data_IF_137809094185
#
_entry.id   IF_137809094185
#
_cell.length_a   1.000
_cell.length_b   1.000
_cell.length_c   1.000
_cell.angle_alpha   90.00
_cell.angle_beta   90.00
_cell.angle_gamma   90.00
#
_symmetry.space_group_name_H-M   'P 1'
#
loop_
_entity.id
_entity.type
_entity.pdbx_description
1 polymer ?
#
# COMPACT_ATOMS: atom_id res chain seq x y z
N UNK A 1 48.32 -18.29 14.99
CA UNK A 1 47.26 -18.41 15.91
C UNK A 1 45.96 -17.70 16.11
N UNK A 2 45.65 -16.46 14.86
CA UNK A 2 44.00 -16.54 15.15
C UNK A 2 43.34 -17.32 14.00
N UNK A 3 43.79 -18.31 13.19
CA UNK A 3 43.05 -19.20 12.62
C UNK A 3 42.90 -20.57 13.58
N UNK A 4 43.73 -20.59 14.33
CA UNK A 4 43.20 -22.12 15.85
C UNK A 4 42.12 -21.60 16.41
N UNK A 5 41.85 -20.11 16.58
CA UNK A 5 40.72 -19.92 17.47
C UNK A 5 39.57 -19.83 16.98
N UNK A 6 39.50 -19.66 15.79
CA UNK A 6 38.20 -20.21 14.80
C UNK A 6 37.70 -21.39 14.27
N UNK A 7 38.92 -22.24 14.49
CA UNK A 7 38.59 -23.84 14.41
C UNK A 7 38.01 -24.28 15.76
N UNK A 8 38.84 -23.81 17.14
CA UNK A 8 37.98 -24.25 18.01
C UNK A 8 36.42 -23.34 18.06
N UNK A 9 36.22 -22.72 17.78
CA UNK A 9 35.20 -21.85 18.48
C UNK A 9 33.67 -22.57 17.65
N UNK A 10 34.23 -22.91 16.27
CA UNK A 10 33.73 -23.71 15.44
C UNK A 10 33.10 -25.48 15.98
N UNK A 11 33.99 -25.67 16.66
CA UNK A 11 33.86 -27.47 16.69
C UNK A 11 33.12 -27.16 18.32
N UNK A 12 33.37 -25.88 18.92
CA UNK A 12 32.66 -25.71 20.14
C UNK A 12 30.96 -25.62 19.95
N UNK A 13 30.40 -25.04 18.81
CA UNK A 13 29.16 -24.55 18.90
C UNK A 13 28.45 -26.09 18.47
N UNK A 14 29.63 -26.96 17.61
CA UNK A 14 28.50 -27.97 17.16
C UNK A 14 28.18 -29.26 18.34
N UNK A 15 28.73 -29.47 19.48
CA UNK A 15 28.66 -29.81 20.96
C UNK A 15 27.41 -29.61 22.17
N UNK A 16 26.89 -28.34 21.50
CA UNK A 16 25.98 -27.66 22.61
C UNK A 16 24.77 -27.36 21.83
N UNK A 17 24.19 -28.41 20.59
CA UNK A 17 22.74 -27.94 20.15
C UNK A 17 21.74 -27.61 20.32
N UNK A 18 21.63 -27.57 21.43
CA UNK A 18 19.86 -27.45 21.92
C UNK A 18 19.69 -25.71 22.75
N UNK A 19 21.01 -24.81 23.35
CA UNK A 19 21.19 -23.46 24.26
C UNK A 19 21.08 -22.82 22.60
N UNK A 20 22.08 -23.04 22.24
CA UNK A 20 22.38 -22.36 21.33
C UNK A 20 21.65 -22.19 19.85
N UNK A 21 20.79 -23.08 19.66
CA UNK A 21 20.41 -23.04 18.47
C UNK A 21 19.17 -22.42 18.76
N UNK A 22 18.64 -22.17 20.57
CA UNK A 22 17.60 -20.92 20.84
C UNK A 22 17.92 -19.64 20.38
N UNK A 23 19.29 -19.51 20.84
CA UNK A 23 19.43 -18.03 20.89
C UNK A 23 19.76 -18.12 19.08
N UNK A 24 19.96 -18.67 17.78
CA UNK A 24 20.56 -18.62 16.75
C UNK A 24 18.73 -18.37 16.05
N UNK A 25 18.17 -19.00 16.58
CA UNK A 25 16.66 -18.81 16.40
C UNK A 25 15.90 -17.59 16.40
N UNK A 26 15.87 -16.71 17.79
CA UNK A 26 15.74 -15.50 17.85
C UNK A 26 16.14 -14.71 17.26
N UNK A 27 17.44 -14.74 17.14
CA UNK A 27 18.22 -13.33 16.10
C UNK A 27 17.95 -13.54 14.73
N UNK A 28 17.79 -15.30 14.03
CA UNK A 28 16.60 -15.26 12.46
C UNK A 28 15.63 -14.72 12.64
N UNK A 29 14.62 -15.01 13.81
CA UNK A 29 13.38 -14.23 13.95
C UNK A 29 13.73 -12.85 13.77
N UNK A 30 14.12 -12.21 14.65
CA UNK A 30 14.21 -10.81 15.02
C UNK A 30 14.89 -10.22 13.42
N UNK A 31 15.85 -10.54 12.94
CA UNK A 31 16.41 -9.84 11.56
C UNK A 31 15.40 -10.27 10.40
N UNK A 32 15.21 -11.31 10.01
CA UNK A 32 14.17 -11.71 9.12
C UNK A 32 12.75 -10.94 9.49
N UNK A 33 12.09 -10.33 10.51
CA UNK A 33 10.63 -9.66 10.66
C UNK A 33 11.68 -7.86 9.99
N UNK A 34 12.56 -7.35 10.11
CA UNK A 34 13.31 -6.14 10.11
C UNK A 34 13.31 -6.27 9.15
N UNK A 35 13.93 -7.00 7.94
CA UNK A 35 14.02 -7.14 6.47
C UNK A 35 12.95 -7.28 6.00
N UNK A 36 11.76 -8.24 6.25
CA UNK A 36 10.50 -8.23 5.50
C UNK A 36 9.89 -7.12 5.39
N UNK A 37 9.83 -6.65 6.88
CA UNK A 37 9.28 -5.43 6.99
C UNK A 37 9.71 -3.92 6.23
N UNK A 38 10.93 -3.98 6.53
CA UNK A 38 11.49 -2.98 5.60
C UNK A 38 11.32 -3.16 3.97
N UNK A 39 11.26 -4.44 3.38
CA UNK A 39 11.68 -4.35 2.23
C UNK A 39 10.37 -4.39 1.77
N UNK A 40 8.92 -4.77 2.94
CA UNK A 40 7.57 -4.51 2.30
C UNK A 40 6.96 -2.82 2.23
N UNK A 41 7.64 -2.51 3.20
CA UNK A 41 7.59 -0.89 3.51
C UNK A 41 7.89 0.11 2.20
N UNK A 42 9.12 -0.42 1.63
CA UNK A 42 9.62 0.22 0.71
C UNK A 42 8.57 -0.15 -0.52
N UNK A 43 8.72 -1.04 -0.72
CA UNK A 43 8.01 -1.67 -1.91
C UNK A 43 6.15 -1.25 -1.83
N UNK A 44 5.53 -0.85 -1.05
CA UNK A 44 4.39 -0.17 -0.88
C UNK A 44 4.91 1.23 -1.49
N UNK A 45 5.50 1.97 -0.84
CA UNK A 45 5.95 3.48 -1.27
C UNK A 45 6.02 3.84 -2.55
N UNK A 46 7.47 2.87 -2.99
CA UNK A 46 7.50 2.77 -4.52
C UNK A 46 6.74 2.53 -5.06
N UNK A 47 5.50 1.28 -5.05
CA UNK A 47 4.46 1.36 -5.43
C UNK A 47 3.12 2.32 -5.73
N UNK A 48 2.75 3.21 -4.42
CA UNK A 48 2.16 4.04 -4.36
C UNK A 48 2.93 5.71 -4.92
N UNK A 49 4.05 5.79 -4.82
CA UNK A 49 4.71 6.62 -6.38
C UNK A 49 4.80 6.51 -7.46
N UNK A 50 4.64 5.32 -8.12
CA UNK A 50 4.56 4.84 -9.62
C UNK A 50 3.11 5.28 -9.71
N UNK A 51 1.73 4.89 -9.36
CA UNK A 51 0.63 5.15 -9.41
C UNK A 51 0.21 6.91 -9.46
N UNK A 52 1.08 7.43 -8.46
CA UNK A 52 0.07 8.97 -8.54
C UNK A 52 1.52 9.32 -9.94
N UNK A 53 2.39 9.19 -10.10
CA UNK A 53 2.59 9.59 -11.46
C UNK A 53 2.19 8.89 -12.31
N UNK A 54 1.34 7.81 -12.61
CA UNK A 54 0.71 7.64 -13.86
C UNK A 54 -0.28 7.96 -13.78
N UNK A 55 -1.62 8.28 -11.92
CA UNK A 55 -2.90 8.75 -12.76
C UNK A 55 -2.33 10.64 -12.56
N UNK A 56 -1.55 10.98 -12.84
CA UNK A 56 -1.04 12.50 -12.73
C UNK A 56 -0.64 12.93 -12.06
N UNK A 57 0.83 14.00 -11.71
CA UNK A 57 1.21 14.86 -10.31
C UNK A 57 0.26 15.88 -10.78
N UNK A 58 -0.14 16.61 -12.02
CA UNK A 58 -0.96 17.84 -11.52
C UNK A 58 -2.87 18.10 -11.22
N UNK A 59 -2.85 16.82 -10.47
CA UNK A 59 -4.33 16.93 -10.23
C UNK A 59 -4.70 17.38 -8.67
N UNK A 60 -5.25 18.37 -8.75
CA UNK A 60 -6.05 19.06 -7.32
C UNK A 60 -7.46 18.20 -6.92
N UNK A 61 -7.35 17.84 -5.80
CA UNK A 61 -8.75 16.80 -5.49
C UNK A 61 -9.37 18.03 -4.22
N UNK A 62 -10.37 18.05 -4.25
CA UNK A 62 -11.72 18.59 -3.41
C UNK A 62 -12.31 17.69 -3.20
N UNK A 63 -12.47 17.20 -1.70
CA UNK A 63 -13.55 16.54 -1.18
C UNK A 63 -14.10 17.07 0.30
N UNK A 64 -15.51 16.86 0.85
CA UNK A 64 -15.83 16.72 2.29
C UNK A 64 -14.97 16.37 3.43
N UNK A 65 -14.87 17.46 4.33
CA UNK A 65 -14.37 17.05 5.55
C UNK A 65 -14.59 15.54 5.85
N UNK A 66 -13.60 14.69 6.04
CA UNK A 66 -13.61 13.60 6.75
C UNK A 66 -13.85 12.41 5.64
N UNK A 67 -13.61 12.40 4.65
CA UNK A 67 -13.59 11.85 3.30
C UNK A 67 -12.64 10.86 3.83
N UNK A 68 -13.11 9.83 3.75
CA UNK A 68 -12.24 8.68 3.82
C UNK A 68 -11.52 7.84 3.00
N UNK A 69 -11.97 7.95 1.51
CA UNK A 69 -11.63 7.80 0.38
C UNK A 69 -12.94 7.44 -0.62
N UNK A 70 -12.72 6.71 -1.93
CA UNK A 70 -13.89 5.78 -2.55
C UNK A 70 -14.51 5.21 -1.67
N UNK A 71 -15.90 4.43 -1.65
CA UNK A 71 -16.60 3.77 -0.99
C UNK A 71 -17.86 4.41 0.32
N UNK A 72 -16.73 5.60 0.83
CA UNK A 72 -17.86 6.17 1.63
C UNK A 72 -18.30 7.64 1.12
N UNK A 73 -19.39 7.35 1.95
CA UNK A 73 -20.21 9.32 1.74
C UNK A 73 -19.51 10.83 1.99
N UNK A 74 -19.28 11.18 0.98
CA UNK A 74 -19.19 12.55 1.24
C UNK A 74 -20.27 13.26 1.33
N UNK A 75 -20.08 13.93 2.43
CA UNK A 75 -21.16 14.79 2.96
C UNK A 75 -20.91 16.48 2.92
N UNK A 76 -21.46 17.09 1.41
CA UNK A 76 -21.38 18.56 1.74
C UNK A 76 -20.54 19.11 0.18
N UNK A 77 -20.25 18.50 -0.71
CA UNK A 77 -20.04 19.07 -2.08
C UNK A 77 -21.13 18.66 -2.67
N UNK A 78 -21.46 19.91 -4.01
CA UNK A 78 -22.37 20.10 -4.79
C UNK A 78 -22.00 20.39 -6.03
N UNK A 79 -22.80 20.35 -7.01
CA UNK A 79 -22.97 20.75 -8.61
C UNK A 79 -22.08 22.75 -8.38
N UNK A 80 -22.81 23.06 -7.70
CA UNK A 80 -22.15 24.98 -7.28
C UNK A 80 -20.89 24.94 -6.75
N UNK A 81 -20.45 24.26 -6.01
CA UNK A 81 -18.91 23.51 -6.15
C UNK A 81 -17.69 23.75 -7.42
N UNK A 82 -18.73 22.92 -8.13
CA UNK A 82 -18.06 22.42 -9.16
C UNK A 82 -18.00 23.78 -10.30
N UNK A 83 -19.37 24.07 -10.18
CA UNK A 83 -19.29 25.87 -10.84
C UNK A 83 -18.33 26.99 -10.38
N UNK A 84 -17.60 26.72 -9.27
CA UNK A 84 -17.13 27.62 -8.59
C UNK A 84 -15.66 27.78 -9.08
N UNK A 85 -15.23 26.32 -9.07
CA UNK A 85 -14.21 25.97 -9.44
C UNK A 85 -13.64 26.00 -10.92
N UNK A 86 -14.84 25.31 -12.18
CA UNK A 86 -14.74 25.94 -13.09
C UNK A 86 -14.74 27.23 -13.74
N UNK A 87 -14.80 28.14 -13.01
CA UNK A 87 -14.60 30.15 -13.00
C UNK A 87 -13.63 30.18 -12.95
N UNK A 88 -12.43 29.41 -12.03
CA UNK A 88 -10.96 29.56 -11.82
C UNK A 88 -10.03 28.83 -13.36
N UNK A 89 -9.54 30.42 -13.84
CA UNK A 89 -8.84 29.96 -15.10
C UNK A 89 -7.40 28.85 -14.71
N UNK A 90 -6.64 28.29 -15.35
CA UNK A 90 -5.54 27.47 -14.91
C UNK A 90 -5.80 26.00 -14.92
N UNK A 91 -6.93 25.71 -14.78
CA UNK A 91 -7.68 24.54 -15.30
C UNK A 91 -7.32 23.53 -17.05
N UNK A 92 -7.55 22.63 -16.99
CA UNK A 92 -7.17 21.81 -17.92
C UNK A 92 -9.27 21.43 -17.97
N UNK A 93 -9.08 20.66 -17.37
CA UNK A 93 -10.68 19.86 -16.98
C UNK A 93 -11.14 20.24 -15.29
N UNK A 94 -12.01 20.26 -15.21
CA UNK A 94 -12.83 20.20 -13.28
C UNK A 94 -14.02 18.80 -13.83
N UNK A 95 -13.34 17.83 -12.81
CA UNK A 95 -14.37 16.51 -12.85
C UNK A 95 -15.04 16.34 -11.67
N UNK A 96 -16.09 16.05 -11.62
CA UNK A 96 -17.17 15.96 -10.41
C UNK A 96 -17.61 14.57 -10.52
N UNK A 97 -16.98 13.41 -9.42
CA UNK A 97 -17.28 12.12 -9.64
C UNK A 97 -17.59 11.66 -8.38
N UNK A 98 -18.40 10.70 -8.37
CA UNK A 98 -19.44 10.16 -7.35
C UNK A 98 -18.61 8.44 -7.17
N UNK A 99 -18.35 8.41 -5.84
CA UNK A 99 -17.71 6.66 -5.78
C UNK A 99 -18.37 6.49 -4.89
N UNK A 100 -19.40 4.94 -4.94
CA UNK A 100 -20.08 4.71 -3.88
C UNK A 100 -20.26 3.40 -3.99
N UNK A 101 -20.30 2.50 -2.57
CA UNK A 101 -20.80 0.56 -3.28
C UNK A 101 -22.20 1.04 -3.29
N UNK A 102 -22.50 -0.07 -4.50
CA UNK A 102 -23.47 -0.29 -4.97
C UNK A 102 -23.69 -2.16 -4.69
N UNK A 103 -25.30 -2.17 -4.85
CA UNK A 103 -25.61 -3.42 -4.98
C UNK A 103 -25.75 -3.55 -6.89
N UNK A 104 -25.21 -4.73 -7.23
CA UNK A 104 -24.68 -5.36 -8.37
C UNK A 104 -25.47 -6.68 -8.70
N UNK A 105 -26.87 -6.84 -9.88
CA UNK A 105 -27.43 -7.92 -10.18
C UNK A 105 -27.15 -7.95 -11.48
N UNK A 106 -26.46 -9.63 -11.68
CA UNK A 106 -26.32 -10.21 -12.60
C UNK A 106 -27.38 -11.91 -12.53
N UNK A 107 -27.94 -11.65 -13.63
CA UNK A 107 -28.98 -12.74 -13.74
C UNK A 107 -29.87 -12.85 -12.00
N UNK A 108 -29.17 -14.32 -11.89
CA UNK A 108 -29.70 -14.50 -10.22
C UNK A 108 -28.71 -14.64 -9.59
N UNK A 109 -27.53 -13.88 -9.32
CA UNK A 109 -26.68 -13.53 -8.48
C UNK A 109 -26.95 -11.67 -7.90
N UNK A 110 -26.07 -11.62 -7.04
CA UNK A 110 -26.44 -10.41 -6.44
C UNK A 110 -24.61 -10.23 -5.54
N UNK A 111 -24.08 -9.45 -5.80
CA UNK A 111 -22.58 -9.00 -5.74
C UNK A 111 -22.64 -7.33 -4.81
N UNK A 112 -21.27 -7.05 -3.99
CA UNK A 112 -21.45 -5.20 -4.30
C UNK A 112 -20.21 -4.81 -4.06
N UNK A 113 -19.94 -3.74 -5.00
CA UNK A 113 -19.06 -3.17 -5.68
C UNK A 113 -19.07 -1.98 -5.56
N UNK A 114 -18.06 -1.27 -5.97
CA UNK A 114 -17.72 -0.15 -6.35
C UNK A 114 -18.16 0.77 -7.05
N UNK A 115 -19.07 1.73 -7.80
CA UNK A 115 -19.45 2.29 -8.38
C UNK A 115 -18.66 3.99 -8.40
N UNK A 116 -18.11 4.01 -9.42
CA UNK A 116 -17.54 5.46 -10.17
C UNK A 116 -18.33 6.03 -11.04
N UNK A 117 -19.14 7.22 -10.66
CA UNK A 117 -19.50 7.61 -11.67
C UNK A 117 -18.71 9.37 -11.91
N UNK A 118 -18.71 9.12 -13.22
CA UNK A 118 -17.91 10.96 -13.74
C UNK A 118 -18.51 11.44 -15.61
N UNK A 119 -18.01 12.46 -15.59
CA UNK A 119 -18.83 13.03 -17.05
C UNK A 119 -18.57 12.15 -17.81
N UNK A 120 -19.77 11.44 -18.69
CA UNK A 120 -19.37 11.03 -19.98
C UNK A 120 -18.10 11.30 -20.45
N UNK A 121 -17.78 12.26 -21.16
CA UNK A 121 -17.24 13.11 -22.02
C UNK A 121 -15.70 13.04 -21.78
N UNK A 122 -15.51 12.66 -20.11
CA UNK A 122 -14.42 13.14 -19.44
C UNK A 122 -13.49 11.32 -19.17
N UNK A 123 -14.38 10.41 -19.69
CA UNK A 123 -13.67 8.86 -19.17
C UNK A 123 -12.72 8.52 -20.26
N UNK A 124 -12.47 9.16 -21.76
CA UNK A 124 -11.29 8.60 -22.41
C UNK A 124 -10.39 9.34 -21.95
N UNK A 125 -10.22 10.48 -21.55
CA UNK A 125 -9.01 11.57 -20.92
C UNK A 125 -8.84 11.11 -19.59
N UNK A 126 -9.82 10.44 -18.67
CA UNK A 126 -9.61 9.78 -17.55
C UNK A 126 -8.80 8.74 -17.39
N UNK A 127 -8.95 7.36 -18.14
CA UNK A 127 -8.64 6.41 -18.55
C UNK A 127 -7.40 6.84 -19.49
N UNK A 128 -6.92 7.38 -20.05
CA UNK A 128 -5.39 7.39 -21.06
C UNK A 128 -4.80 7.93 -19.55
N UNK A 129 -4.87 9.14 -19.06
CA UNK A 129 -4.55 9.71 -17.97
C UNK A 129 -3.85 8.78 -16.84
N UNK A 130 -4.88 7.44 -16.45
CA UNK A 130 -5.05 6.97 -15.14
C UNK A 130 -4.32 5.52 -16.08
N UNK A 131 -3.76 5.65 -17.15
CA UNK A 131 -2.98 4.36 -17.82
C UNK A 131 -4.21 3.14 -18.36
N UNK A 132 -5.06 3.29 -17.93
CA UNK A 132 -6.45 2.24 -17.84
C UNK A 132 -6.52 2.05 -19.52
N UNK A 133 -6.34 0.79 -19.44
CA UNK A 133 -6.53 0.44 -20.92
C UNK A 133 -7.94 -0.32 -21.19
N UNK A 134 -8.49 -0.45 -22.39
CA UNK A 134 -9.70 -1.47 -22.72
C UNK A 134 -9.27 -2.51 -23.09
N UNK A 135 -9.74 -3.57 -22.36
CA UNK A 135 -9.32 -5.41 -22.91
C UNK A 135 -10.36 -5.85 -23.92
N UNK A 136 -11.50 -5.09 -23.42
CA UNK A 136 -12.66 -6.40 -25.13
C UNK A 136 -13.68 -4.81 -24.75
N UNK A 137 -14.78 -4.24 -25.89
CA UNK A 137 -15.62 -3.19 -26.18
C UNK A 137 -15.02 -1.91 -26.40
N UNK A 138 -15.39 -0.93 -25.91
CA UNK A 138 -15.15 0.68 -25.96
C UNK A 138 -15.28 1.05 -24.82
N UNK A 139 -14.99 2.48 -24.49
CA UNK A 139 -14.81 3.51 -23.61
C UNK A 139 -16.31 3.98 -23.73
N UNK A 140 -17.09 4.39 -22.31
CA UNK A 140 -18.61 5.21 -22.51
C UNK A 140 -18.60 6.55 -23.29
N UNK A 141 -19.34 6.80 -23.97
CA UNK A 141 -18.97 7.96 -25.29
C UNK A 141 -19.99 9.13 -24.30
N UNK A 142 -20.09 10.26 -24.57
CA UNK A 142 -20.70 11.37 -24.50
C UNK A 142 -21.87 11.33 -24.81
N UNK A 143 -23.18 11.51 -24.22
CA UNK A 143 -24.72 11.38 -24.16
C UNK A 143 -25.16 9.83 -24.01
N UNK A 144 -24.17 8.84 -23.86
CA UNK A 144 -24.78 7.90 -22.84
C UNK A 144 -25.07 7.93 -21.47
N UNK A 145 -25.90 7.68 -21.13
CA UNK A 145 -26.26 7.45 -19.72
C UNK A 145 -26.51 5.98 -18.72
N UNK A 146 -27.28 4.74 -19.44
CA UNK A 146 -27.60 3.60 -19.34
C UNK A 146 -26.67 2.50 -19.62
N UNK A 147 -25.42 2.80 -19.41
CA UNK A 147 -23.54 1.90 -19.81
C UNK A 147 -22.98 1.79 -18.96
N UNK A 148 -21.90 1.29 -19.23
CA UNK A 148 -21.06 1.18 -17.90
C UNK A 148 -19.65 0.33 -18.48
N UNK A 149 -18.60 0.41 -17.81
CA UNK A 149 -17.26 -0.11 -17.98
C UNK A 149 -16.98 -0.77 -16.56
N UNK A 150 -16.52 -1.83 -16.86
CA UNK A 150 -16.88 -2.97 -15.50
C UNK A 150 -15.00 -3.29 -15.70
N UNK A 151 -14.13 -3.21 -14.35
CA UNK A 151 -13.04 -3.65 -14.21
C UNK A 151 -13.08 -5.02 -14.73
N UNK A 152 -11.45 -5.82 -14.74
CA UNK A 152 -11.05 -7.23 -14.57
C UNK A 152 -12.18 -8.32 -14.11
N UNK A 153 -11.79 -7.79 -12.71
CA UNK A 153 -12.41 -8.67 -12.16
C UNK A 153 -13.84 -9.09 -11.71
N UNK A 154 -14.94 -8.17 -11.89
CA UNK A 154 -16.35 -8.02 -12.23
C UNK A 154 -16.79 -9.00 -13.49
N UNK A 155 -15.53 -8.53 -14.49
CA UNK A 155 -15.99 -9.33 -15.47
C UNK A 155 -15.83 -10.76 -15.31
N UNK A 156 -14.67 -11.37 -14.49
CA UNK A 156 -14.13 -12.98 -14.45
C UNK A 156 -14.37 -13.39 -12.88
N UNK A 157 -14.96 -12.68 -11.57
CA UNK A 157 -14.66 -13.61 -10.23
C UNK A 157 -15.86 -13.05 -9.84
N UNK A 158 -16.52 -11.61 -10.18
CA UNK A 158 -17.55 -11.15 -9.51
C UNK A 158 -18.70 -12.35 -9.30
N UNK A 159 -19.03 -12.93 -10.24
CA UNK A 159 -20.13 -13.77 -10.66
C UNK A 159 -19.93 -15.35 -11.14
N UNK A 160 -20.55 -16.34 -11.12
CA UNK A 160 -20.64 -17.72 -11.58
C UNK A 160 -20.39 -17.92 -12.96
N UNK A 161 -20.93 -16.53 -13.52
CA UNK A 161 -20.12 -16.60 -15.08
C UNK A 161 -20.24 -15.04 -15.53
N UNK A 162 -18.96 -15.45 -16.61
CA UNK A 162 -18.25 -14.04 -17.20
C UNK A 162 -19.06 -13.34 -17.18
N UNK A 163 -18.38 -11.95 -17.08
CA UNK A 163 -19.70 -11.04 -17.83
C UNK A 163 -18.68 -10.22 -19.22
N UNK A 164 -19.85 -10.73 -20.08
CA UNK A 164 -18.67 -10.07 -21.08
C UNK A 164 -19.43 -8.53 -22.19
N UNK A 165 -18.94 -7.99 -22.70
CA UNK A 165 -19.38 -6.75 -23.66
C UNK A 165 -20.80 -6.98 -24.30
N UNK A 166 -21.90 -6.18 -23.98
CA UNK A 166 -23.14 -6.59 -24.43
C UNK A 166 -24.20 -7.04 -23.21
N UNK A 167 -23.60 -7.37 -22.01
CA UNK A 167 -24.56 -8.15 -21.23
C UNK A 167 -25.13 -6.84 -20.37
N UNK A 168 -26.25 -7.21 -19.81
CA UNK A 168 -27.04 -6.03 -18.67
C UNK A 168 -26.73 -6.69 -17.51
N UNK A 169 -26.60 -6.06 -16.57
CA UNK A 169 -26.23 -5.78 -15.40
C UNK A 169 -27.38 -4.80 -14.62
N UNK A 170 -27.89 -5.77 -13.51
CA UNK A 170 -28.91 -4.24 -12.68
C UNK A 170 -27.87 -3.46 -11.57
N UNK A 171 -28.07 -2.03 -11.01
CA UNK A 171 -27.22 -1.65 -10.38
C UNK A 171 -28.09 -0.98 -9.69
N UNK A 172 -28.24 -0.90 -8.00
CA UNK A 172 -29.48 -0.52 -7.46
C UNK A 172 -30.72 -0.78 -8.50
N UNK A 173 -31.54 -1.61 -8.61
CA UNK A 173 -32.54 -1.76 -9.65
C UNK A 173 -32.56 -0.79 -11.07
N UNK A 174 -31.67 -0.88 -11.64
CA UNK A 174 -31.41 0.01 -12.86
C UNK A 174 -30.70 -0.86 -13.93
N UNK A 175 -30.74 -1.02 -14.70
CA UNK A 175 -30.38 -1.65 -16.31
C UNK A 175 -29.10 -0.61 -16.65
N UNK A 176 -27.95 -1.08 -16.76
CA UNK A 176 -27.00 -1.19 -17.23
C UNK A 176 -26.14 -1.68 -18.64
N UNK A 177 -26.03 -1.91 -19.62
CA UNK A 177 -25.78 -2.28 -20.78
C UNK A 177 -23.91 -2.18 -20.30
N UNK A 178 -23.28 -3.17 -20.27
CA UNK A 178 -21.44 -3.42 -20.54
C UNK A 178 -21.20 -3.25 -22.14
N UNK A 179 -20.36 -1.99 -21.93
CA UNK A 179 -19.96 -1.68 -23.03
C UNK A 179 -18.18 -1.72 -23.08
N UNK A 180 -17.84 -1.93 -22.03
CA UNK A 180 -16.35 -1.98 -22.30
C UNK A 180 -15.98 -2.54 -20.97
N UNK A 181 -14.24 -3.83 -20.87
CA UNK A 181 -13.85 -4.10 -19.79
C UNK A 181 -12.43 -3.26 -19.81
N UNK A 182 -11.75 -3.13 -18.86
CA UNK A 182 -10.95 -2.75 -18.17
C UNK A 182 -9.73 -3.81 -18.34
N UNK A 183 -8.72 -3.63 -18.63
CA UNK A 183 -7.66 -4.28 -18.61
C UNK A 183 -7.44 -4.79 -16.92
N UNK A 184 -6.57 -5.48 -16.35
CA UNK A 184 -6.13 -5.82 -14.87
C UNK A 184 -5.06 -4.63 -15.32
N UNK A 185 -5.69 -3.83 -13.81
CA UNK A 185 -4.36 -2.72 -13.60
C UNK A 185 -3.86 -3.27 -12.60
N UNK A 186 -4.01 -4.38 -11.62
CA UNK A 186 -3.35 -4.99 -10.84
C UNK A 186 -3.90 -4.66 -9.51
N UNK A 187 -4.53 -3.57 -9.28
CA UNK A 187 -5.27 -3.10 -8.45
C UNK A 187 -6.35 -3.39 -8.15
N UNK A 188 -6.72 -4.11 -6.09
CA UNK A 188 -8.15 -4.45 -6.26
C UNK A 188 -9.38 -3.69 -6.40
N UNK A 189 -9.39 -2.39 -6.03
CA UNK A 189 -10.05 -1.54 -6.02
C UNK A 189 -10.44 -1.03 -7.40
N UNK A 190 -9.76 -0.92 -8.53
CA UNK A 190 -10.18 -0.25 -9.97
C UNK A 190 -10.49 -1.84 -10.28
N UNK A 191 -9.87 -2.72 -10.16
CA UNK A 191 -10.01 -4.05 -10.87
C UNK A 191 -11.53 -4.47 -10.47
N UNK A 192 -12.40 -4.10 -9.23
CA UNK A 192 -13.47 -4.61 -9.09
C UNK A 192 -14.35 -3.28 -9.24
N UNK A 193 -13.79 -2.36 -9.52
CA UNK A 193 -15.21 -1.03 -10.02
C UNK A 193 -15.90 -1.11 -11.10
N UNK A 194 -16.61 -0.85 -11.16
CA UNK A 194 -17.39 -0.23 -12.29
C UNK A 194 -18.09 1.07 -12.55
N UNK A 195 -17.83 1.44 -13.84
CA UNK A 195 -17.54 3.09 -14.40
C UNK A 195 -18.78 3.27 -14.72
N UNK A 196 -20.10 4.19 -14.54
CA UNK A 196 -21.33 4.63 -15.12
C UNK A 196 -20.99 5.98 -15.29
N UNK A 197 -21.79 6.78 -16.66
CA UNK A 197 -21.79 8.23 -16.38
C UNK A 197 -22.78 8.59 -15.23
N UNK A 198 -22.11 9.96 -15.02
CA UNK A 198 -22.49 10.62 -13.81
C UNK A 198 -23.94 10.88 -13.25
N UNK A 199 -24.45 11.11 -14.73
CA UNK A 199 -26.04 11.20 -14.64
C UNK A 199 -26.59 10.27 -14.04
N UNK A 200 -25.99 8.90 -14.67
CA UNK A 200 -26.88 7.49 -13.78
C UNK A 200 -26.08 7.46 -12.62
N UNK A 201 -25.15 7.65 -12.23
CA UNK A 201 -25.00 7.74 -10.70
C UNK A 201 -25.78 8.54 -9.87
N UNK A 202 -25.66 9.85 -9.87
CA UNK A 202 -26.77 10.50 -9.52
C UNK A 202 -28.26 9.61 -9.17
N UNK A 203 -28.70 9.10 -10.21
CA UNK A 203 -30.07 8.70 -9.86
C UNK A 203 -29.91 7.56 -9.45
N UNK A 204 -29.24 6.45 -9.74
CA UNK A 204 -29.02 5.25 -8.90
C UNK A 204 -28.77 5.42 -7.34
N UNK A 205 -28.60 6.65 -7.04
CA UNK A 205 -27.99 7.16 -5.28
C UNK A 205 -29.23 7.95 -4.89
N UNK A 206 -30.21 8.45 -6.15
CA UNK A 206 -31.31 9.50 -5.36
C UNK A 206 -30.77 10.94 -5.03
N UNK A 207 -29.19 11.55 -5.65
CA UNK A 207 -28.77 12.27 -4.81
C UNK A 207 -28.44 13.68 -6.35
N UNK A 208 -29.02 14.13 -6.74
CA UNK A 208 -29.51 14.80 -8.06
C UNK A 208 -28.31 16.02 -8.23
N UNK A 209 -28.16 16.77 -6.68
CA UNK A 209 -27.02 17.78 -7.03
C UNK A 209 -25.84 17.34 -6.16
N UNK A 210 -25.41 15.98 -5.66
CA UNK A 210 -24.34 15.52 -4.09
C UNK A 210 -23.38 15.77 -5.91
N UNK A 211 -22.50 15.43 -5.16
CA UNK A 211 -20.74 15.35 -5.51
C UNK A 211 -20.27 14.88 -4.43
N UNK A 212 -19.20 13.79 -4.34
CA UNK A 212 -17.76 12.99 -3.51
C UNK A 212 -16.69 14.04 -3.29
N UNK A 213 -16.61 13.91 -4.51
CA UNK A 213 -15.29 14.55 -4.71
C UNK A 213 -14.84 15.34 -6.52
N UNK A 214 -14.61 16.08 -6.25
CA UNK A 214 -14.54 17.27 -7.80
C UNK A 214 -12.35 16.90 -7.83
N UNK A 215 -12.28 16.47 -8.87
CA UNK A 215 -10.96 16.46 -9.42
C UNK A 215 -10.62 17.69 -10.27
N UNK A 216 -9.92 18.30 -10.27
CA UNK A 216 -9.11 19.52 -11.40
C UNK A 216 -8.13 19.21 -11.74
N UNK A 217 -7.95 19.29 -13.00
CA UNK A 217 -6.40 18.51 -13.98
C UNK A 217 -6.15 20.19 -14.39
N UNK A 218 -4.74 20.67 -13.39
CA UNK A 218 -4.35 21.92 -13.82
C UNK A 218 -3.18 21.83 -14.88
N UNK A 219 -3.57 23.12 -15.82
CA UNK A 219 -2.31 22.96 -16.98
C UNK A 219 -1.02 22.59 -16.85
N UNK A 220 -0.58 23.39 -15.61
CA UNK A 220 0.96 23.70 -15.22
C UNK A 220 1.53 23.04 -14.12
N UNK A 221 2.25 22.53 -14.02
CA UNK A 221 2.60 21.87 -12.49
C UNK A 221 2.77 23.26 -11.56
N UNK A 222 3.59 24.12 -11.73
CA UNK A 222 4.42 25.11 -11.37
C UNK A 222 2.80 26.26 -10.50
N UNK A 223 1.41 25.72 -11.04
CA UNK A 223 0.50 26.93 -10.53
C UNK A 223 -0.26 25.75 -9.76
N UNK A 224 0.19 24.91 -9.36
CA UNK A 224 -0.86 23.99 -8.65
C UNK A 224 -1.15 24.90 -7.09
N UNK A 225 0.33 25.61 -6.63
CA UNK A 225 -0.07 25.81 -5.09
C UNK A 225 -0.87 27.31 -4.90
N UNK A 226 -0.32 28.13 -6.25
CA UNK A 226 -1.44 28.96 -6.74
C UNK A 226 -3.13 28.79 -6.81
N UNK A 227 -3.10 27.88 -8.04
CA UNK A 227 -4.87 27.51 -7.97
C UNK A 227 -5.47 26.56 -6.59
N UNK A 228 -4.65 25.81 -5.59
CA UNK A 228 -5.01 25.04 -4.58
C UNK A 228 -5.33 26.30 -3.38
N UNK A 229 -4.41 27.15 -3.13
CA UNK A 229 -5.34 28.33 -2.69
C UNK A 229 -6.32 29.42 -3.25
N UNK A 230 -6.18 29.59 -4.33
CA UNK A 230 -7.96 30.41 -4.83
C UNK A 230 -9.20 29.14 -5.04
N UNK A 231 -8.68 28.02 -5.41
CA UNK A 231 -9.50 27.31 -4.85
C UNK A 231 -10.50 27.09 -3.77
N UNK A 232 -9.38 26.88 -2.35
CA UNK A 232 -9.80 27.53 -0.87
C UNK A 232 -10.52 28.65 -1.21
N UNK A 233 -10.12 29.51 -1.42
CA UNK A 233 -10.54 30.79 -0.72
C UNK A 233 -11.93 30.99 -1.60
N UNK A 234 -12.20 30.68 -3.10
CA UNK A 234 -13.84 30.77 -3.51
C UNK A 234 -14.57 30.20 -3.19
N UNK A 235 -14.08 28.42 -2.57
CA UNK A 235 -15.01 27.91 -2.23
C UNK A 235 -15.57 28.28 -0.86
N UNK A 236 -14.43 28.63 0.14
CA UNK A 236 -14.90 29.14 1.63
C UNK A 236 -15.73 30.29 1.32
N UNK A 237 -15.26 31.28 0.62
CA UNK A 237 -16.34 32.39 0.10
C UNK A 237 -17.84 32.34 -0.10
N UNK A 238 -18.52 31.06 -1.05
CA UNK A 238 -19.12 31.05 -1.91
C UNK A 238 -19.88 30.17 -0.78
N UNK A 239 -19.30 28.74 -0.07
CA UNK A 239 -20.30 28.44 0.94
C UNK A 239 -20.23 28.71 2.02
N UNK A 240 -19.26 29.94 2.86
CA UNK A 240 -19.27 30.91 4.12
C UNK A 240 -19.13 29.56 4.84
N UNK A 241 -18.23 28.26 5.00
CA UNK A 241 -18.09 27.40 5.46
C UNK A 241 -16.62 26.59 5.15
N UNK A 242 -16.04 25.68 5.87
CA UNK A 242 -14.79 25.27 5.57
C UNK A 242 -15.04 23.92 5.89
N UNK A 243 -16.24 22.98 5.60
CA UNK A 243 -16.86 21.60 5.66
C UNK A 243 -16.37 20.81 4.35
N UNK A 244 -14.93 21.60 3.61
CA UNK A 244 -14.25 20.84 2.49
C UNK A 244 -12.88 21.08 2.64
N UNK A 245 -12.44 20.32 1.98
CA UNK A 245 -10.78 19.75 1.72
C UNK A 245 -10.23 19.84 0.34
N UNK A 246 -9.49 20.95 0.46
CA UNK A 246 -8.67 20.96 -1.02
C UNK A 246 -6.84 20.52 -1.25
N UNK A 247 -7.05 19.17 -1.44
CA UNK A 247 -5.63 18.44 -1.42
C UNK A 247 -5.27 18.24 -2.75
N UNK A 248 -3.74 18.32 -2.91
CA UNK A 248 -2.84 17.88 -4.23
C UNK A 248 -2.13 16.51 -4.01
N UNK A 249 -2.04 15.73 -5.26
CA UNK A 249 -1.67 14.66 -5.06
C UNK A 249 -0.24 14.07 -4.12
N UNK A 250 0.49 15.30 -4.11
CA UNK A 250 2.10 15.21 -3.84
C UNK A 250 1.61 15.50 -2.28
N UNK A 251 0.26 15.56 -1.56
CA UNK A 251 0.07 16.05 -0.48
C UNK A 251 -0.41 14.95 0.03
N UNK A 252 -1.11 14.04 -0.58
CA UNK A 252 -1.54 13.19 -0.09
C UNK A 252 -0.68 11.70 -0.11
N UNK A 253 0.33 11.90 -1.29
CA UNK A 253 1.63 11.19 -0.68
C UNK A 253 2.43 11.21 0.29
N UNK A 254 2.57 12.88 0.58
CA UNK A 254 3.14 13.36 1.60
C UNK A 254 2.81 12.70 3.11
N UNK A 255 1.31 12.43 2.81
CA UNK A 255 0.45 12.16 4.47
C UNK A 255 0.62 10.89 4.41
N UNK A 256 0.65 9.64 3.17
CA UNK A 256 1.03 8.07 3.14
C UNK A 256 1.93 8.32 3.34
N UNK A 257 3.10 8.92 3.40
CA UNK A 257 4.35 8.60 3.68
C UNK A 257 4.70 8.42 5.37
N UNK A 258 4.17 9.92 5.56
CA UNK A 258 4.12 10.11 7.39
C UNK A 258 3.61 8.91 7.63
N UNK A 259 2.48 8.15 7.91
CA UNK A 259 1.90 7.15 7.97
C UNK A 259 2.86 5.65 8.23
N UNK A 260 3.60 5.73 7.26
CA UNK A 260 4.34 4.68 6.85
C UNK A 260 5.43 4.59 7.43
N UNK A 261 5.97 6.05 7.79
CA UNK A 261 7.01 6.34 8.51
C UNK A 261 6.77 5.92 10.10
N UNK A 262 5.74 6.42 10.47
CA UNK A 262 5.46 5.75 11.63
C UNK A 262 4.99 4.42 11.98
N UNK A 263 4.45 4.09 11.11
CA UNK A 263 4.97 2.44 11.28
C UNK A 263 5.86 1.67 11.15
N UNK A 264 6.72 2.20 9.84
CA UNK A 264 8.19 1.89 10.52
C UNK A 264 8.83 2.19 11.49
N UNK A 265 8.82 3.32 12.18
CA UNK A 265 9.07 3.52 13.64
C UNK A 265 8.83 2.57 14.77
N UNK A 266 7.37 2.15 14.94
CA UNK A 266 6.89 1.00 15.53
C UNK A 266 7.34 -0.22 15.41
N UNK A 267 7.61 -1.23 14.09
CA UNK A 267 8.35 -1.78 13.84
C UNK A 267 9.31 -2.27 14.39
N UNK A 268 9.97 -0.97 13.84
CA UNK A 268 12.05 -1.30 13.79
C UNK A 268 12.05 -1.01 15.60
N UNK A 269 11.39 -0.68 16.22
CA UNK A 269 11.44 -0.93 18.11
C UNK A 269 10.73 -2.27 18.14
N UNK A 270 10.03 -2.53 17.72
CA UNK A 270 9.58 -3.84 18.14
C UNK A 270 11.01 -5.15 17.73
N UNK A 271 11.67 -4.71 16.45
CA UNK A 271 12.22 -5.37 15.86
C UNK A 271 13.69 -5.32 16.91
N UNK A 272 13.96 -4.44 17.14
CA UNK A 272 14.98 -3.71 18.62
C UNK A 272 14.91 -4.25 19.45
N UNK A 273 13.80 -4.50 20.09
CA UNK A 273 13.44 -5.50 21.53
C UNK A 273 14.10 -6.76 21.24
N UNK A 274 13.44 -7.35 19.95
CA UNK A 274 13.46 -9.41 19.33
C UNK A 274 15.23 -9.08 19.40
N UNK A 275 15.99 -8.53 18.80
CA UNK A 275 17.80 -8.31 18.81
C UNK A 275 18.06 -8.28 20.24
N UNK A 276 17.39 -7.67 21.19
CA UNK A 276 17.97 -7.48 22.70
C UNK A 276 17.84 -8.49 22.93
N UNK A 277 16.95 -9.29 23.11
CA UNK A 277 16.12 -10.51 23.82
C UNK A 277 17.22 -11.21 23.44
N UNK A 278 17.76 -11.54 22.30
CA UNK A 278 18.61 -12.31 21.12
C UNK A 278 20.03 -11.85 21.88
N UNK A 279 20.44 -10.79 21.86
CA UNK A 279 21.57 -9.82 22.77
C UNK A 279 21.78 -10.76 24.33
N UNK A 280 20.91 -10.64 24.84
CA UNK A 280 20.73 -11.39 26.12
C UNK A 280 20.71 -12.93 26.28
N UNK A 281 19.94 -13.58 25.32
CA UNK A 281 20.47 -15.09 24.86
C UNK A 281 21.91 -15.42 24.93
N UNK A 282 22.48 -14.69 23.93
CA UNK A 282 23.82 -15.00 23.60
C UNK A 282 24.80 -14.55 24.49
N UNK A 283 24.22 -13.71 25.70
CA UNK A 283 25.10 -13.33 26.75
C UNK A 283 25.08 -14.61 27.96
N UNK A 284 23.92 -15.10 28.38
CA UNK A 284 23.60 -16.23 28.87
C UNK A 284 24.16 -17.81 28.61
N UNK A 285 24.28 -17.43 26.94
CA UNK A 285 25.04 -18.60 26.64
C UNK A 285 26.40 -18.59 26.76
N UNK A 286 26.73 -17.95 26.84
CA UNK A 286 28.61 -17.05 27.07
C UNK A 286 28.70 -18.07 28.17
N UNK A 287 27.82 -16.93 29.51
CA UNK A 287 28.16 -17.41 30.83
C UNK A 287 28.01 -18.53 30.87
N UNK A 288 27.58 -19.40 30.66
CA UNK A 288 26.96 -20.81 31.12
C UNK A 288 28.33 -21.59 30.46
N UNK A 289 28.70 -21.15 29.30
CA UNK A 289 30.27 -21.74 28.27
C UNK A 289 30.97 -21.00 29.11
N UNK A 290 31.39 -20.24 29.85
CA UNK A 290 32.56 -19.98 30.41
C UNK A 290 32.56 -20.42 32.31
N UNK A 291 31.78 -20.88 32.54
CA UNK A 291 31.49 -21.79 33.96
C UNK A 291 31.43 -23.22 33.44
N UNK A 292 31.16 -23.49 32.59
CA UNK A 292 31.33 -24.96 32.22
C UNK A 292 32.98 -25.93 31.61
N UNK A 293 33.30 -24.57 31.15
CA UNK A 293 35.03 -24.44 30.69
C UNK A 293 36.01 -24.02 31.97
N UNK A 294 35.55 -24.03 32.61
CA UNK A 294 36.17 -23.35 34.35
C UNK A 294 37.99 -24.17 34.11
N UNK A 295 38.01 -25.29 34.00
CA UNK A 295 38.57 -26.45 34.07
C UNK A 295 39.84 -26.16 33.18
N UNK A 296 38.96 -26.10 31.81
CA UNK A 296 39.81 -25.59 30.16
C UNK A 296 40.55 -24.44 30.51
N UNK A 297 39.70 -23.45 31.17
CA UNK A 297 40.38 -22.17 31.31
C UNK A 297 41.20 -21.83 31.95
N UNK A 298 41.56 -22.76 33.55
CA UNK A 298 42.14 -22.97 34.46
C UNK A 298 43.77 -22.94 33.24
N UNK A 299 43.65 -24.47 32.61
CA UNK A 299 44.62 -25.39 31.95
C UNK A 299 45.68 -24.31 31.08
N UNK A 300 44.62 -23.74 30.46
CA UNK A 300 45.13 -22.44 29.57
C UNK A 300 45.78 -21.33 30.28
N UNK A 301 45.40 -20.93 31.75
CA UNK A 301 46.49 -20.29 32.38
C UNK A 301 46.98 -20.34 32.65
N UNK A 302 47.50 -21.66 33.35
CA UNK A 302 48.13 -22.38 33.55
C UNK A 302 49.81 -22.83 33.12
N UNK A 303 49.57 -22.44 31.47
CA UNK A 303 50.29 -22.54 30.41
C UNK A 303 50.89 -21.26 29.85
N UNK A 304 50.19 -19.99 30.84
CA UNK A 304 50.53 -18.81 30.09
C UNK A 304 49.73 -18.24 29.53
N UNK A 305 48.52 -18.67 28.98
CA UNK A 305 47.30 -17.44 28.13
C UNK A 305 46.77 -16.43 29.15
N UNK A 306 47.07 -15.18 28.45
CA UNK A 306 46.08 -13.97 28.83
C UNK A 306 45.14 -13.62 29.09
N UNK A 307 44.18 -13.46 29.97
CA UNK A 307 42.85 -12.59 29.80
C UNK A 307 42.29 -12.57 28.84
N UNK A 308 43.14 -11.54 27.83
CA UNK A 308 42.71 -11.01 26.86
C UNK A 308 42.22 -12.13 25.50
N UNK A 309 43.30 -13.48 25.70
CA UNK A 309 43.51 -14.29 24.45
C UNK A 309 42.07 -15.24 24.61
N UNK A 310 42.11 -15.63 26.10
CA UNK A 310 40.29 -16.41 26.86
C UNK A 310 39.35 -15.59 26.37
N UNK A 311 39.23 -14.03 26.60
CA UNK A 311 38.25 -13.10 26.25
C UNK A 311 37.93 -13.11 24.42
N UNK A 312 39.09 -13.21 23.85
CA UNK A 312 38.87 -12.89 22.57
C UNK A 312 38.35 -14.62 21.86
N UNK A 313 38.63 -15.90 22.88
CA UNK A 313 37.76 -17.07 21.98
C UNK A 313 36.48 -17.02 22.60
N UNK A 314 35.58 -16.19 23.31
CA UNK A 314 34.78 -16.02 23.43
C UNK A 314 33.73 -15.25 22.75
N UNK A 315 34.47 -13.95 22.16
CA UNK A 315 34.20 -13.41 21.71
C UNK A 315 33.90 -13.25 19.86
N UNK A 316 34.44 -14.38 19.69
CA UNK A 316 34.46 -15.35 18.52
C UNK A 316 33.50 -15.64 18.69
N UNK A 317 33.32 -16.95 19.58
CA UNK A 317 32.28 -17.77 19.89
C UNK A 317 30.94 -16.93 19.49
N UNK A 318 30.62 -15.75 20.17
CA UNK A 318 29.48 -15.01 20.00
C UNK A 318 29.29 -14.19 18.90
N UNK A 319 30.43 -13.84 18.47
CA UNK A 319 30.34 -13.57 17.14
C UNK A 319 29.54 -14.02 15.85
N UNK A 320 30.07 -15.62 15.83
CA UNK A 320 30.13 -16.33 15.17
C UNK A 320 28.28 -16.89 15.36
N UNK A 321 27.54 -17.07 16.36
CA UNK A 321 26.35 -17.42 16.38
C UNK A 321 26.04 -15.88 15.83
N UNK A 322 25.74 -14.73 16.38
CA UNK A 322 26.09 -13.60 15.55
C UNK A 322 25.35 -13.36 13.98
N UNK A 323 26.48 -13.78 13.51
CA UNK A 323 26.67 -13.67 12.15
C UNK A 323 26.33 -15.04 11.65
N UNK A 324 25.91 -15.91 12.12
CA UNK A 324 24.96 -17.27 11.37
C UNK A 324 23.39 -16.82 11.39
N UNK A 325 23.12 -16.16 13.17
CA UNK A 325 21.57 -15.84 13.15
C UNK A 325 21.59 -14.82 12.18
N UNK A 326 22.51 -13.57 11.66
CA UNK A 326 22.01 -12.43 10.76
C UNK A 326 22.33 -13.02 9.14
N UNK A 327 23.18 -13.68 8.67
CA UNK A 327 22.90 -13.96 7.63
C UNK A 327 22.01 -15.19 7.20
N UNK A 328 21.47 -16.03 7.90
CA UNK A 328 20.14 -17.06 7.92
C UNK A 328 18.78 -16.09 8.02
N UNK A 329 18.85 -15.41 8.85
CA UNK A 329 17.94 -14.02 9.13
C UNK A 329 17.70 -13.40 8.30
N UNK A 330 18.60 -12.56 7.57
CA UNK A 330 18.54 -12.02 6.27
C UNK A 330 18.18 -12.83 4.92
N UNK A 331 18.62 -13.63 4.89
CA UNK A 331 18.24 -14.35 4.04
C UNK A 331 16.48 -14.96 3.54
N UNK A 332 16.34 -15.66 4.97
CA UNK A 332 14.63 -16.02 5.59
C UNK A 332 14.01 -14.28 5.16
N UNK A 333 14.50 -13.42 5.82
CA UNK A 333 13.74 -12.10 5.37
C UNK A 333 13.27 -12.02 3.93
N UNK A 334 14.64 -11.46 3.56
CA UNK A 334 14.18 -11.42 1.83
C UNK A 334 13.70 -12.81 1.30
N UNK A 335 14.09 -13.61 1.61
CA UNK A 335 12.93 -15.24 0.68
C UNK A 335 10.96 -14.48 1.42
N UNK A 336 10.83 -14.23 2.21
CA UNK A 336 9.92 -14.13 3.07
C UNK A 336 9.35 -13.06 2.08
N UNK A 337 9.65 -11.74 2.13
CA UNK A 337 9.50 -10.58 1.38
C UNK A 337 9.08 -11.10 -0.45
N UNK A 338 10.21 -11.71 -1.01
CA UNK A 338 9.78 -11.93 -1.90
C UNK A 338 8.54 -12.99 -2.77
N UNK A 339 8.46 -13.77 -1.45
CA UNK A 339 6.97 -14.74 -1.23
C UNK A 339 5.91 -14.08 -1.36
N UNK A 340 5.83 -12.95 -0.44
CA UNK A 340 4.48 -11.93 -0.22
C UNK A 340 3.92 -11.51 -1.27
N UNK A 341 4.93 -10.83 -2.57
CA UNK A 341 4.47 -10.20 -3.52
C UNK A 341 3.61 -11.21 -4.32
N UNK A 342 3.80 -12.65 -4.96
CA UNK A 342 2.71 -13.22 -5.80
C UNK A 342 1.87 -13.37 -4.84
N UNK A 343 1.57 -13.59 -3.76
CA UNK A 343 0.16 -13.86 -2.91
C UNK A 343 -0.32 -12.40 -2.87
N UNK A 344 0.66 -11.41 -2.65
CA UNK A 344 -0.60 -10.05 -2.50
C UNK A 344 -1.20 -9.94 -3.88
N UNK A 345 -0.31 -10.00 -4.81
CA UNK A 345 -1.10 -9.76 -5.89
C UNK A 345 -1.85 -10.93 -6.58
N UNK A 346 -2.12 -11.90 -6.13
CA UNK A 346 -3.48 -12.65 -6.31
C UNK A 346 -4.95 -12.14 -5.03
N UNK A 347 -4.31 -11.68 -4.06
CA UNK A 347 -5.14 -10.39 -3.11
C UNK A 347 -5.64 -9.21 -3.67
N UNK A 348 -4.94 -8.82 -4.97
CA UNK A 348 -5.41 -7.87 -5.55
C UNK A 348 -4.69 -6.48 -4.94
N UNK A 349 -3.52 -6.88 -4.08
CA UNK A 349 -2.82 -5.65 -3.93
C UNK A 349 -1.67 -5.82 -4.64
N UNK A 350 -1.27 -4.10 -5.17
CA UNK A 350 -0.39 -4.08 -6.34
C UNK A 350 0.59 -4.25 -6.38
#
# INVERSE_FOLDING_TARGET
MRFDYFFMAVNSIRHRKLRSWLTVVGIIIGVAAIISLITMSRSLESTLEQQFETFGANKIFVSGKGFQGPGTQSNGLTIEDVETIEKISGFEYVSPGIFRSAEVKYKDETGFTLIGGLPAEQYEDFYTDGGIKIQEGRVIQENEKYVANIGSRVAEKMFSKELGVGNKIEINKIEFKVVGILEEVGNSQDDNQINIPLEAAREIFHEPESVDTIIAQVKTASDIPMLQEKMEKELERKRGDTSFEVVTASQILEQINQILGVMQIVLVGIAAISLLVGAIGIMNSMYTSVLERTKEIGIMKSIGARNPDILWIFLIEAGLIGLVGGVLGTALGSAMALGIGPIAKEAGFP
#
